data_IF_681311107664
#
_entry.id   IF_681311107664
#
_cell.length_a   1.000
_cell.length_b   1.000
_cell.length_c   1.000
_cell.angle_alpha   90.00
_cell.angle_beta   90.00
_cell.angle_gamma   90.00
#
_symmetry.space_group_name_H-M   'P 1'
#
loop_
_entity.id
_entity.type
_entity.pdbx_description
1 polymer ?
#
# COMPACT_ATOMS: atom_id res chain seq x y z
N UNK A 1 1.20 -10.09 6.30
CA UNK A 1 2.23 -11.00 6.95
C UNK A 1 3.52 -10.44 6.57
N UNK A 2 4.92 -10.15 7.45
CA UNK A 2 6.17 -9.80 6.51
C UNK A 2 6.67 -10.69 6.05
N UNK A 3 7.09 -10.46 4.42
CA UNK A 3 7.67 -11.14 3.47
C UNK A 3 9.18 -11.69 4.31
N UNK A 4 9.33 -13.14 3.73
CA UNK A 4 10.31 -13.62 4.26
C UNK A 4 12.03 -12.86 3.89
N UNK A 5 12.26 -11.59 3.61
CA UNK A 5 12.98 -11.09 3.09
C UNK A 5 12.84 -9.87 3.98
N UNK A 6 11.79 -9.27 4.54
CA UNK A 6 11.18 -8.45 5.32
C UNK A 6 11.66 -8.64 6.54
N UNK A 7 11.77 -10.00 7.14
CA UNK A 7 11.99 -10.71 8.72
C UNK A 7 13.47 -10.56 8.49
N UNK A 8 13.52 -11.30 7.29
CA UNK A 8 15.50 -11.35 7.77
C UNK A 8 15.86 -10.05 7.76
N UNK A 9 15.66 -9.82 6.70
CA UNK A 9 16.62 -7.67 6.87
C UNK A 9 16.36 -6.92 8.06
N UNK A 10 15.39 -6.87 8.87
CA UNK A 10 14.75 -6.82 9.72
C UNK A 10 15.89 -6.92 10.73
N UNK A 11 15.61 -8.66 11.23
CA UNK A 11 16.91 -8.96 12.79
C UNK A 11 18.35 -8.40 11.73
N UNK A 12 18.43 -8.66 10.88
CA UNK A 12 19.95 -7.68 10.52
C UNK A 12 20.33 -6.55 10.65
N UNK A 13 19.15 -5.84 10.33
CA UNK A 13 18.99 -4.53 10.83
C UNK A 13 19.50 -3.76 12.49
N UNK A 14 18.56 -5.13 12.91
CA UNK A 14 18.22 -4.76 14.42
C UNK A 14 19.86 -4.92 14.85
N UNK A 15 20.38 -6.09 14.84
CA UNK A 15 21.76 -6.90 14.81
C UNK A 15 23.11 -5.84 14.51
N UNK A 16 22.61 -5.07 13.25
CA UNK A 16 23.48 -3.89 12.68
C UNK A 16 23.77 -3.03 13.74
N UNK A 17 21.95 -2.29 14.20
CA UNK A 17 21.97 -1.23 15.13
C UNK A 17 22.90 -1.62 16.37
N UNK A 18 23.06 -2.77 17.06
CA UNK A 18 23.66 -2.85 18.15
C UNK A 18 25.01 -2.98 18.20
N UNK A 19 25.74 -3.07 17.28
CA UNK A 19 27.54 -3.03 16.42
C UNK A 19 28.33 -1.65 17.29
N UNK A 20 28.88 -1.34 18.27
CA UNK A 20 29.55 -0.34 18.44
C UNK A 20 30.81 -0.26 17.40
N UNK A 21 31.05 -1.16 16.44
CA UNK A 21 32.44 -1.20 15.73
C UNK A 21 32.42 -2.07 14.76
N UNK A 22 32.90 -1.44 13.20
CA UNK A 22 32.23 -1.85 11.94
C UNK A 22 34.19 -2.15 11.61
N UNK A 23 33.98 -3.29 11.77
CA UNK A 23 35.45 -4.13 11.08
C UNK A 23 35.33 -4.64 9.36
N UNK A 24 36.09 -4.57 8.93
CA UNK A 24 36.18 -5.34 7.36
C UNK A 24 35.69 -7.04 7.38
N UNK A 25 35.55 -7.97 8.34
CA UNK A 25 35.47 -8.93 8.74
C UNK A 25 33.50 -8.74 8.93
N UNK A 26 33.01 -7.92 10.11
CA UNK A 26 32.12 -7.97 10.22
C UNK A 26 30.90 -7.56 9.38
N UNK A 27 31.59 -6.52 8.16
CA UNK A 27 30.68 -6.10 6.90
C UNK A 27 30.68 -7.10 6.01
N UNK A 28 32.00 -8.25 6.14
CA UNK A 28 31.40 -9.11 4.93
C UNK A 28 30.33 -10.28 5.44
N UNK A 29 30.77 -10.26 6.58
CA UNK A 29 29.48 -11.09 6.99
C UNK A 29 28.22 -10.80 7.10
N UNK A 30 28.10 -9.33 7.50
CA UNK A 30 26.50 -9.16 6.94
C UNK A 30 26.15 -9.35 5.80
N UNK A 31 27.20 -8.38 4.40
CA UNK A 31 26.92 -8.75 3.38
C UNK A 31 26.60 -10.14 2.78
N UNK A 32 27.19 -11.25 3.23
CA UNK A 32 27.21 -12.69 3.17
C UNK A 32 25.64 -12.81 3.34
N UNK A 33 24.88 -12.69 4.71
CA UNK A 33 23.61 -12.59 4.74
C UNK A 33 22.61 -11.77 4.25
N UNK A 34 22.72 -10.63 3.81
CA UNK A 34 22.27 -9.66 2.81
C UNK A 34 21.75 -10.43 1.63
N UNK A 35 23.19 -10.76 1.02
CA UNK A 35 22.77 -11.56 -0.28
C UNK A 35 22.02 -12.88 0.58
N UNK A 36 22.24 -13.46 1.21
CA UNK A 36 21.68 -14.60 1.45
C UNK A 36 19.94 -14.58 1.05
N UNK A 37 19.48 -13.68 2.13
CA UNK A 37 18.13 -13.16 1.61
C UNK A 37 17.74 -12.10 0.83
N UNK A 38 18.39 -11.87 -0.30
CA UNK A 38 18.25 -11.17 -1.03
C UNK A 38 18.00 -12.39 -2.29
N UNK A 39 18.97 -13.20 -2.61
CA UNK A 39 18.43 -14.84 -3.03
C UNK A 39 17.21 -15.51 -2.40
N UNK A 40 17.03 -15.60 -1.46
CA UNK A 40 16.08 -16.47 -0.81
C UNK A 40 14.56 -15.45 -1.51
N UNK A 41 14.96 -14.32 -1.31
CA UNK A 41 13.62 -13.53 -1.96
C UNK A 41 13.54 -13.86 -3.54
N UNK A 42 14.16 -14.27 -4.17
CA UNK A 42 14.06 -14.69 -5.95
C UNK A 42 14.34 -13.66 -6.36
N UNK A 43 15.27 -13.02 -5.82
CA UNK A 43 16.06 -11.22 -6.28
C UNK A 43 17.62 -12.45 -7.58
N UNK A 44 17.28 -11.68 -8.66
CA UNK A 44 18.39 -12.09 -9.90
C UNK A 44 19.55 -12.30 -9.03
N UNK A 45 20.62 -12.96 -9.81
CA UNK A 45 21.55 -13.17 -9.30
C UNK A 45 22.74 -12.43 -9.62
N UNK A 46 22.67 -11.73 -11.02
CA UNK A 46 23.47 -10.23 -11.37
C UNK A 46 22.67 -9.46 -10.31
N UNK A 47 21.59 -8.90 -10.38
CA UNK A 47 21.02 -7.79 -9.49
C UNK A 47 21.64 -7.82 -8.20
N UNK A 48 21.85 -9.26 -7.42
CA UNK A 48 22.24 -9.24 -5.92
C UNK A 48 23.54 -9.48 -5.91
N UNK A 49 24.57 -9.31 -6.87
CA UNK A 49 25.73 -9.41 -7.03
C UNK A 49 26.03 -7.78 -7.52
N UNK A 50 25.12 -7.51 -8.07
CA UNK A 50 26.03 -5.93 -8.59
C UNK A 50 25.31 -4.53 -7.17
N UNK A 51 24.22 -4.75 -6.35
CA UNK A 51 23.90 -4.51 -4.84
C UNK A 51 24.67 -5.15 -4.09
N UNK A 52 25.36 -6.28 -4.18
CA UNK A 52 26.24 -6.16 -3.10
C UNK A 52 27.89 -5.21 -2.59
N UNK A 53 28.39 -5.53 -4.42
CA UNK A 53 29.43 -5.04 -4.53
C UNK A 53 29.32 -3.67 -4.48
N UNK A 54 28.19 -2.10 -4.77
CA UNK A 54 27.74 -0.97 -3.95
C UNK A 54 27.61 -1.26 -2.62
N UNK A 55 27.26 -1.77 -2.33
CA UNK A 55 26.77 -1.95 -0.84
C UNK A 55 28.19 -2.43 -0.15
N UNK A 56 29.20 -2.99 -0.08
CA UNK A 56 30.45 -3.58 0.10
C UNK A 56 31.60 -1.99 -0.05
N UNK A 57 31.53 -1.48 -1.13
CA UNK A 57 32.11 -0.05 -1.69
C UNK A 57 31.89 1.28 -0.94
N UNK A 58 30.79 1.35 -0.77
CA UNK A 58 30.45 2.59 0.48
C UNK A 58 30.03 2.06 1.74
N UNK A 59 30.26 0.89 2.40
CA UNK A 59 30.41 0.34 3.63
C UNK A 59 31.82 0.45 3.41
N UNK A 60 32.95 0.10 2.95
CA UNK A 60 34.12 0.45 3.65
C UNK A 60 34.85 1.90 3.40
N UNK A 61 34.05 2.87 2.66
CA UNK A 61 34.11 3.97 2.33
C UNK A 61 34.18 4.97 3.80
N UNK A 62 34.93 6.23 3.73
CA UNK A 62 35.20 6.88 5.12
C UNK A 62 33.98 7.50 5.76
N UNK A 63 32.71 7.39 4.98
CA UNK A 63 31.18 7.73 5.41
C UNK A 63 31.17 6.33 6.70
N UNK A 64 31.34 5.48 7.06
CA UNK A 64 30.90 4.17 8.03
C UNK A 64 32.05 4.59 9.36
N UNK A 65 33.00 4.40 8.75
CA UNK A 65 34.39 4.77 9.11
C UNK A 65 34.76 5.91 10.46
N UNK A 66 34.25 7.14 10.23
CA UNK A 66 33.93 8.29 10.87
C UNK A 66 32.40 9.01 11.67
N UNK A 67 31.67 7.66 11.41
CA UNK A 67 30.14 7.66 11.82
C UNK A 67 29.97 7.57 13.13
N UNK A 68 29.39 8.24 14.08
CA UNK A 68 29.16 7.73 15.62
C UNK A 68 28.87 6.64 15.82
N UNK A 69 27.86 5.51 14.92
CA UNK A 69 27.06 4.83 15.08
C UNK A 69 27.09 4.07 13.32
N UNK A 70 27.91 3.25 13.50
CA UNK A 70 28.66 2.91 12.74
C UNK A 70 27.55 1.80 11.74
N UNK A 71 27.03 1.13 12.84
CA UNK A 71 25.87 0.08 12.46
C UNK A 71 24.42 0.93 11.79
N UNK A 72 24.28 2.10 12.22
CA UNK A 72 23.29 2.65 11.58
C UNK A 72 23.80 3.41 10.04
N UNK A 73 24.70 3.85 10.15
CA UNK A 73 25.14 4.01 9.40
C UNK A 73 25.10 3.30 7.86
N UNK A 74 25.97 1.63 8.05
CA UNK A 74 25.36 0.79 7.21
C UNK A 74 23.98 0.38 6.97
N UNK A 75 23.30 0.50 7.56
CA UNK A 75 21.45 0.49 7.34
C UNK A 75 21.22 1.49 6.29
N UNK A 76 21.72 2.71 6.83
CA UNK A 76 21.45 4.04 5.74
C UNK A 76 22.05 3.67 4.21
N UNK A 77 23.27 2.78 4.22
CA UNK A 77 23.33 2.23 3.02
C UNK A 77 22.64 1.28 2.32
N UNK A 78 22.35 0.38 2.89
CA UNK A 78 21.23 -1.00 2.74
C UNK A 78 19.86 0.24 1.74
N UNK A 79 19.64 0.56 2.49
CA UNK A 79 18.05 1.56 2.56
C UNK A 79 18.67 2.63 0.78
N UNK A 80 19.37 3.08 0.88
CA UNK A 80 19.87 3.97 -0.20
C UNK A 80 19.74 3.17 -1.40
N UNK A 81 21.12 2.13 -1.07
CA UNK A 81 21.01 1.12 -2.44
C UNK A 81 19.70 0.28 -3.17
N UNK A 82 18.64 -0.12 -1.95
CA UNK A 82 17.70 -0.86 -2.14
C UNK A 82 16.70 0.44 -2.78
N UNK A 83 16.84 1.43 -2.59
CA UNK A 83 15.52 2.84 -3.36
C UNK A 83 16.54 2.67 -4.55
N UNK A 84 17.89 3.14 -4.47
CA UNK A 84 18.53 3.15 -6.23
C UNK A 84 18.64 2.21 -7.13
N UNK A 85 18.36 0.92 -6.78
CA UNK A 85 17.88 -0.24 -7.14
C UNK A 85 16.54 -0.97 -7.77
N UNK A 86 15.35 0.13 -7.37
CA UNK A 86 14.03 0.10 -7.46
C UNK A 86 13.75 1.04 -8.21
N UNK A 87 14.38 2.34 -8.06
CA UNK A 87 14.64 3.77 -9.28
C UNK A 87 14.62 4.82 -7.94
N UNK A 88 15.25 6.31 -8.14
CA UNK A 88 15.02 7.08 -7.29
C UNK A 88 13.63 7.26 -7.71
N UNK A 89 12.79 8.18 -6.52
CA UNK A 89 12.04 8.76 -6.72
C UNK A 89 10.55 8.47 -7.23
N UNK A 90 9.34 9.10 -7.53
CA UNK A 90 7.49 8.96 -7.88
C UNK A 90 7.77 8.71 -9.58
N UNK A 91 7.88 7.84 -10.51
CA UNK A 91 7.87 8.11 -11.81
C UNK A 91 6.06 7.62 -12.01
N UNK A 92 5.38 8.63 -12.57
CA UNK A 92 4.39 9.40 -12.53
C UNK A 92 4.14 8.74 -14.30
N UNK A 93 2.51 8.45 -14.65
CA UNK A 93 1.25 8.17 -15.70
C UNK A 93 1.61 9.34 -16.83
N UNK A 94 2.54 9.02 -18.19
CA UNK A 94 2.90 10.26 -19.18
C UNK A 94 0.92 9.75 -19.65
N UNK A 95 0.48 11.36 -20.17
CA UNK A 95 -0.72 11.05 -20.05
C UNK A 95 -0.52 12.68 -21.35
N UNK A 96 0.45 12.92 -21.66
CA UNK A 96 0.95 13.87 -22.90
C UNK A 96 0.71 13.26 -24.07
N UNK A 97 -0.21 12.98 -24.56
CA UNK A 97 -0.59 13.31 -26.34
C UNK A 97 -2.09 13.87 -26.35
N UNK A 98 -2.41 13.84 -27.44
CA UNK A 98 -3.79 14.17 -28.38
C UNK A 98 -4.51 13.12 -27.95
N UNK A 99 -5.98 13.30 -27.31
CA UNK A 99 -6.69 12.41 -26.85
C UNK A 99 -7.40 11.55 -27.57
N UNK A 100 -7.49 10.10 -27.37
CA UNK A 100 -6.93 9.58 -26.06
C UNK A 100 -5.72 9.34 -26.31
N UNK A 101 -5.18 9.40 -24.80
CA UNK A 101 -3.93 8.88 -24.46
C UNK A 101 -3.97 7.63 -24.47
N UNK A 102 -3.63 7.09 -25.24
CA UNK A 102 -3.60 5.08 -25.24
C UNK A 102 -2.71 4.64 -24.31
N UNK A 103 -2.91 3.42 -23.15
CA UNK A 103 -2.07 2.77 -22.66
C UNK A 103 -2.28 1.57 -22.82
N UNK A 104 -1.29 0.89 -23.11
CA UNK A 104 -1.26 -0.30 -23.17
C UNK A 104 -0.72 -1.58 -22.42
N UNK A 105 -1.62 -2.61 -21.97
CA UNK A 105 -0.89 -3.66 -20.76
C UNK A 105 -0.84 -4.71 -21.13
N UNK A 106 0.83 -4.72 -20.96
CA UNK A 106 1.44 -6.18 -21.29
C UNK A 106 1.43 -7.25 -20.47
N UNK A 107 2.05 -8.62 -20.62
CA UNK A 107 1.92 -9.22 -19.36
C UNK A 107 1.40 -10.81 -19.91
N UNK A 108 1.89 -11.93 -19.12
CA UNK A 108 1.78 -13.14 -19.04
C UNK A 108 0.28 -13.45 -18.02
N UNK A 109 -0.52 -14.35 -18.43
CA UNK A 109 -1.83 -15.47 -18.19
C UNK A 109 -1.41 -14.76 -16.30
N UNK A 110 -2.59 -14.69 -15.68
CA UNK A 110 -2.57 -14.36 -14.41
C UNK A 110 -1.67 -13.44 -13.89
N UNK A 111 -1.32 -12.34 -14.43
CA UNK A 111 -0.11 -11.37 -13.81
C UNK A 111 -0.93 -10.22 -13.26
N UNK A 112 -2.58 -9.89 -13.35
CA UNK A 112 -3.16 -9.60 -13.36
C UNK A 112 -4.01 -8.10 -14.10
N UNK A 113 -3.78 -8.38 -14.90
CA UNK A 113 -3.51 -7.25 -16.54
C UNK A 113 -5.28 -6.91 -16.65
N UNK A 114 -6.06 -7.60 -16.46
CA UNK A 114 -7.11 -7.22 -16.57
C UNK A 114 -8.20 -6.11 -15.17
N UNK A 115 -7.22 -7.02 -13.92
CA UNK A 115 -8.11 -6.28 -12.71
C UNK A 115 -7.35 -4.97 -12.62
N UNK A 116 -6.05 -4.99 -13.08
CA UNK A 116 -5.13 -3.29 -12.98
C UNK A 116 -5.82 -2.43 -13.78
N UNK A 117 -6.11 -3.27 -14.95
CA UNK A 117 -6.91 -2.12 -15.76
C UNK A 117 -8.04 -1.26 -15.36
N UNK A 118 -8.81 -2.58 -14.55
CA UNK A 118 -10.26 -1.13 -13.84
C UNK A 118 -9.20 -0.67 -12.97
N UNK A 119 -8.28 -1.06 -12.16
CA UNK A 119 -7.80 -0.48 -11.00
C UNK A 119 -7.71 1.06 -11.45
N UNK A 120 -6.37 0.73 -12.87
CA UNK A 120 -5.86 1.81 -13.01
C UNK A 120 -7.17 3.21 -13.65
N UNK A 121 -7.59 2.65 -14.30
CA UNK A 121 -9.14 3.36 -14.42
C UNK A 121 -9.38 4.50 -13.24
N UNK A 122 -9.82 3.65 -12.22
CA UNK A 122 -10.04 4.30 -11.15
C UNK A 122 -9.61 4.93 -10.89
N UNK A 123 -7.87 4.69 -10.53
CA UNK A 123 -7.32 5.87 -10.36
C UNK A 123 -7.27 6.96 -10.98
N UNK A 124 -7.30 7.05 -12.55
CA UNK A 124 -7.52 8.31 -13.57
C UNK A 124 -8.27 8.98 -13.57
N UNK A 125 -9.51 8.49 -13.20
CA UNK A 125 -11.07 9.13 -12.49
C UNK A 125 -11.10 9.61 -11.38
N UNK A 126 -10.80 9.35 -10.74
CA UNK A 126 -10.40 9.46 -9.37
C UNK A 126 -9.72 10.58 -9.42
N UNK A 127 -8.65 10.43 -9.10
CA UNK A 127 -7.51 11.44 -8.84
C UNK A 127 -6.84 12.23 -10.10
N UNK A 128 -7.16 12.15 -11.13
CA UNK A 128 -6.50 12.87 -12.46
C UNK A 128 -8.19 13.45 -13.43
N UNK A 129 -9.21 13.07 -12.41
CA UNK A 129 -10.42 13.19 -13.18
C UNK A 129 -10.79 13.62 -14.82
N UNK A 130 -9.80 11.98 -15.15
CA UNK A 130 -10.24 11.49 -16.73
C UNK A 130 -11.46 11.19 -17.08
N UNK A 131 -12.06 11.19 -18.20
CA UNK A 131 -12.81 10.20 -19.20
C UNK A 131 -11.81 9.12 -19.45
N UNK A 132 -12.34 8.01 -18.95
CA UNK A 132 -11.41 6.65 -19.38
C UNK A 132 -12.55 5.88 -19.80
N UNK A 133 -11.69 5.44 -21.10
CA UNK A 133 -12.55 4.00 -21.74
C UNK A 133 -11.78 2.72 -21.67
N UNK A 134 -12.17 1.36 -21.29
CA UNK A 134 -11.49 0.64 -21.34
C UNK A 134 -11.66 -0.63 -22.19
N UNK A 135 -11.06 -1.51 -23.38
CA UNK A 135 -11.43 -2.65 -24.32
C UNK A 135 -10.25 -3.87 -24.33
N UNK A 136 -10.95 -4.99 -24.18
CA UNK A 136 -10.30 -6.09 -24.47
C UNK A 136 -9.93 -6.53 -25.33
N UNK A 137 -8.65 -6.85 -25.77
CA UNK A 137 -7.94 -7.82 -26.91
C UNK A 137 -8.14 -9.06 -26.70
N UNK A 138 -8.41 -9.29 -25.55
CA UNK A 138 -8.10 -10.82 -24.70
C UNK A 138 -9.83 -11.63 -25.55
N UNK A 139 -9.52 -11.94 -27.14
CA UNK A 139 -10.42 -12.62 -27.73
C UNK A 139 -10.63 -14.17 -27.33
N UNK A 140 -9.19 -14.76 -26.68
CA UNK A 140 -9.63 -16.05 -26.33
C UNK A 140 -9.66 -16.42 -25.63
N UNK A 141 -10.42 -15.50 -24.71
CA UNK A 141 -10.93 -15.95 -23.33
C UNK A 141 -12.41 -15.27 -22.89
N UNK A 142 -13.56 -15.47 -23.57
CA UNK A 142 -15.05 -14.67 -23.60
C UNK A 142 -15.38 -14.89 -22.30
N UNK A 143 -14.65 -15.17 -21.03
CA UNK A 143 -14.49 -15.03 -19.70
C UNK A 143 -13.83 -13.85 -19.54
N UNK A 144 -12.74 -13.22 -20.11
CA UNK A 144 -12.26 -12.33 -19.41
C UNK A 144 -12.55 -11.13 -19.81
N UNK A 145 -13.21 -10.73 -21.29
CA UNK A 145 -13.97 -9.76 -21.71
C UNK A 145 -15.01 -9.54 -20.75
N UNK A 146 -16.10 -10.15 -20.73
CA UNK A 146 -17.03 -10.05 -19.39
C UNK A 146 -16.63 -9.63 -18.00
N UNK A 147 -15.59 -10.17 -17.46
CA UNK A 147 -14.27 -9.79 -16.39
C UNK A 147 -13.77 -8.23 -16.82
N UNK A 148 -13.79 -8.00 -17.47
CA UNK A 148 -12.70 -6.43 -17.83
C UNK A 148 -14.35 -5.63 -17.95
N UNK A 149 -15.68 -5.65 -18.72
CA UNK A 149 -16.55 -5.31 -18.47
C UNK A 149 -16.94 -4.75 -17.14
N UNK A 150 -17.09 -5.71 -16.44
CA UNK A 150 -17.99 -6.20 -14.66
C UNK A 150 -17.11 -5.05 -14.30
N UNK A 151 -15.85 -4.89 -13.83
CA UNK A 151 -14.59 -4.40 -13.53
C UNK A 151 -14.70 -3.00 -13.63
N UNK A 152 -14.42 -2.42 -14.97
CA UNK A 152 -14.76 -1.13 -15.47
C UNK A 152 -15.65 -0.63 -14.93
N UNK A 153 -17.51 -1.52 -14.56
CA UNK A 153 -18.45 -0.58 -14.37
C UNK A 153 -17.68 0.03 -12.91
N UNK A 154 -17.21 -0.98 -12.39
CA UNK A 154 -17.09 -0.87 -10.65
C UNK A 154 -16.08 -0.05 -10.57
N UNK A 155 -14.96 0.48 -11.66
CA UNK A 155 -14.12 1.59 -11.63
C UNK A 155 -14.98 2.60 -12.15
N UNK A 156 -16.17 3.00 -12.65
CA UNK A 156 -17.04 4.35 -13.17
C UNK A 156 -16.30 4.31 -14.22
N UNK A 157 -15.78 3.49 -15.07
CA UNK A 157 -15.38 3.87 -16.52
C UNK A 157 -16.24 3.37 -17.76
N UNK A 158 -16.11 3.67 -18.84
CA UNK A 158 -16.84 3.73 -19.66
C UNK A 158 -15.77 1.93 -20.49
N UNK A 159 -17.01 1.17 -21.15
CA UNK A 159 -16.40 -0.47 -21.84
C UNK A 159 -17.02 -0.55 -23.20
N UNK A 160 -15.29 -0.33 -24.15
CA UNK A 160 -15.91 -0.63 -25.20
C UNK A 160 -16.01 -1.75 -25.89
N UNK A 161 -17.30 -2.61 -26.12
CA UNK A 161 -17.82 -3.91 -26.94
C UNK A 161 -16.69 -4.60 -27.28
N UNK A 162 -16.10 -5.83 -26.84
CA UNK A 162 -15.58 -6.65 -28.06
C UNK A 162 -16.19 -8.40 -27.82
N UNK A 163 -15.93 -9.05 -29.34
CA UNK A 163 -16.41 -9.78 -29.05
C UNK A 163 -15.03 -11.09 -29.51
N UNK A 164 -15.52 -12.26 -29.44
CA UNK A 164 -14.18 -13.33 -29.69
C UNK A 164 -14.55 -13.62 -30.87
N UNK A 165 -14.66 -13.54 -31.62
CA UNK A 165 -14.89 -13.66 -33.25
C UNK A 165 -13.98 -12.50 -33.91
N UNK A 166 -13.70 -11.33 -33.52
CA UNK A 166 -12.83 -10.05 -33.83
C UNK A 166 -11.40 -10.40 -33.88
N UNK A 167 -10.82 -9.94 -34.40
CA UNK A 167 -8.98 -9.78 -34.03
C UNK A 167 -8.73 -8.69 -33.34
N UNK A 168 -8.23 -9.09 -32.07
CA UNK A 168 -7.06 -7.74 -31.40
C UNK A 168 -6.82 -6.33 -32.44
N UNK A 169 -6.54 -6.71 -33.19
CA UNK A 169 -6.24 -5.28 -34.02
C UNK A 169 -7.33 -4.00 -34.38
N UNK A 170 -8.27 -5.17 -35.12
CA UNK A 170 -9.50 -4.95 -35.45
C UNK A 170 -10.21 -3.77 -34.47
N UNK A 171 -10.36 -5.13 -33.28
CA UNK A 171 -11.21 -4.00 -31.96
C UNK A 171 -10.24 -2.56 -31.57
N UNK A 172 -8.63 -3.05 -31.43
CA UNK A 172 -8.05 -1.88 -30.97
C UNK A 172 -8.24 -0.56 -31.91
N UNK A 173 -8.27 -0.48 -33.43
CA UNK A 173 -8.15 0.80 -34.41
C UNK A 173 -10.12 0.79 -33.77
N UNK A 174 -10.99 0.43 -33.90
CA UNK A 174 -12.66 0.49 -33.76
C UNK A 174 -12.68 1.49 -32.28
N UNK A 175 -11.71 0.98 -31.30
CA UNK A 175 -11.86 1.41 -29.43
C UNK A 175 -11.02 2.83 -29.65
N UNK A 176 -10.28 3.04 -30.63
CA UNK A 176 -9.55 4.60 -30.35
C UNK A 176 -10.49 5.09 -31.54
N UNK A 177 -11.18 5.18 -32.82
CA UNK A 177 -11.94 5.70 -33.28
C UNK A 177 -13.55 6.32 -32.46
N UNK A 178 -13.69 5.14 -32.15
CA UNK A 178 -15.15 5.36 -30.70
C UNK A 178 -14.10 6.58 -29.65
N UNK A 179 -13.14 6.04 -29.31
CA UNK A 179 -12.18 6.83 -27.98
C UNK A 179 -12.44 8.67 -28.65
N UNK A 180 -11.89 8.62 -29.61
CA UNK A 180 -11.85 9.74 -30.67
C UNK A 180 -13.44 10.83 -30.68
N UNK A 181 -13.95 9.85 -31.15
CA UNK A 181 -15.74 10.60 -31.51
C UNK A 181 -16.39 11.04 -29.87
N UNK A 182 -15.94 9.98 -28.99
CA UNK A 182 -16.63 10.29 -27.56
C UNK A 182 -16.57 11.40 -27.12
N UNK A 183 -15.11 11.93 -27.29
CA UNK A 183 -14.46 12.98 -26.39
C UNK A 183 -13.60 11.78 -25.23
N UNK A 184 -12.97 10.94 -25.17
CA UNK A 184 -12.19 10.32 -24.25
C UNK A 184 -10.82 10.72 -24.17
N UNK A 185 -10.54 11.20 -22.89
CA UNK A 185 -9.18 10.93 -22.32
C UNK A 185 -8.21 9.98 -22.69
N UNK A 186 -8.69 8.86 -22.25
CA UNK A 186 -7.87 7.78 -21.87
C UNK A 186 -8.16 6.58 -22.51
N UNK A 187 -7.35 5.76 -23.44
CA UNK A 187 -7.96 4.70 -23.70
C UNK A 187 -6.66 3.53 -23.13
N UNK A 188 -7.45 2.68 -22.09
CA UNK A 188 -6.69 1.63 -21.66
C UNK A 188 -7.15 0.01 -22.37
N UNK A 189 -6.01 -0.30 -23.06
CA UNK A 189 -6.21 -1.17 -24.05
C UNK A 189 -5.85 -2.85 -22.86
N UNK A 190 -6.88 -3.80 -22.59
CA UNK A 190 -5.97 -5.13 -21.76
C UNK A 190 -5.55 -6.04 -22.99
N UNK A 191 -4.78 -6.81 -22.99
CA UNK A 191 -4.15 -7.75 -23.64
C UNK A 191 -4.23 -8.94 -23.24
N UNK A 192 -4.15 -9.80 -24.66
CA UNK A 192 -4.10 -11.30 -23.71
C UNK A 192 -3.38 -11.77 -22.90
N UNK A 193 -2.92 -12.52 -22.20
CA UNK A 193 -2.29 -13.36 -21.85
C UNK A 193 -1.83 -14.89 -22.10
N UNK A 194 -0.64 -15.08 -22.27
CA UNK A 194 -0.80 -16.54 -22.41
C UNK A 194 0.18 -17.60 -21.07
N UNK A 195 0.11 -18.40 -21.29
CA UNK A 195 0.79 -19.11 -19.69
C UNK A 195 2.12 -19.39 -19.48
N UNK A 196 2.62 -19.01 -21.02
CA UNK A 196 4.00 -19.03 -21.34
C UNK A 196 4.34 -17.88 -22.39
N UNK A 197 5.54 -17.34 -22.66
CA UNK A 197 5.93 -16.78 -23.92
C UNK A 197 6.29 -17.77 -24.94
N UNK A 198 5.47 -17.36 -26.12
CA UNK A 198 5.99 -17.87 -27.40
C UNK A 198 5.61 -16.73 -28.47
N UNK A 199 5.79 -17.05 -28.94
CA UNK A 199 6.33 -16.13 -30.77
C UNK A 199 4.90 -16.08 -31.08
N UNK A 200 3.79 -16.24 -30.73
CA UNK A 200 2.58 -15.95 -31.50
C UNK A 200 2.28 -14.79 -30.70
N UNK A 201 1.87 -15.07 -29.34
CA UNK A 201 2.16 -13.86 -28.40
C UNK A 201 2.96 -13.11 -28.26
N UNK A 202 4.30 -12.87 -28.97
CA UNK A 202 4.96 -11.55 -29.06
C UNK A 202 4.37 -11.19 -30.09
N UNK A 203 4.71 -11.90 -31.47
CA UNK A 203 3.99 -11.39 -32.72
C UNK A 203 2.67 -10.05 -32.63
N UNK A 204 1.39 -10.75 -31.76
CA UNK A 204 0.22 -10.35 -31.53
C UNK A 204 0.14 -8.76 -30.68
N UNK A 205 1.36 -8.70 -29.61
CA UNK A 205 1.29 -7.42 -28.73
C UNK A 205 2.30 -6.77 -29.54
N UNK A 206 3.37 -6.48 -30.51
CA UNK A 206 3.69 -5.92 -31.40
C UNK A 206 3.25 -5.76 -32.14
N UNK A 207 2.04 -6.24 -32.94
CA UNK A 207 1.00 -5.53 -33.66
C UNK A 207 0.49 -5.18 -33.20
N UNK A 208 -0.25 -5.15 -32.20
CA UNK A 208 -1.17 -4.06 -31.10
C UNK A 208 -0.47 -3.01 -30.83
N UNK A 209 0.77 -3.41 -30.30
CA UNK A 209 1.61 -2.02 -30.41
C UNK A 209 1.89 -1.30 -30.95
N UNK A 210 2.00 -1.37 -32.62
CA UNK A 210 2.40 -0.27 -33.52
C UNK A 210 1.74 -0.04 -34.47
N UNK A 211 -0.09 -0.55 -34.09
CA UNK A 211 -1.28 0.29 -34.30
C UNK A 211 -1.94 1.02 -33.40
N UNK A 212 -1.75 0.50 -32.04
CA UNK A 212 -2.23 1.49 -31.11
C UNK A 212 -1.51 2.64 -30.93
N UNK A 213 0.51 2.61 -31.41
CA UNK A 213 1.16 3.49 -31.14
C UNK A 213 0.96 4.53 -29.58
N UNK A 214 1.15 3.20 -28.53
CA UNK A 214 0.45 3.64 -27.11
C UNK A 214 1.91 4.55 -26.70
N UNK A 215 1.09 5.75 -26.06
CA UNK A 215 1.84 6.96 -25.17
C UNK A 215 2.75 5.97 -23.99
N UNK A 216 2.25 4.94 -23.36
CA UNK A 216 1.99 4.09 -22.19
C UNK A 216 1.99 2.69 -22.78
N UNK A 217 3.29 1.64 -22.30
CA UNK A 217 3.71 0.71 -22.48
C UNK A 217 3.81 -0.06 -20.95
N UNK A 218 2.49 -0.84 -20.61
CA UNK A 218 2.38 -0.88 -18.92
C UNK A 218 2.86 -1.96 -18.80
N UNK A 219 4.03 -2.62 -18.67
CA UNK A 219 4.39 -4.25 -17.88
C UNK A 219 3.76 -4.52 -16.71
N UNK A 220 2.66 -5.57 -16.90
CA UNK A 220 2.38 -6.33 -15.30
C UNK A 220 2.98 -7.25 -14.89
N UNK A 221 2.94 -7.36 -13.87
CA UNK A 221 3.95 -8.60 -13.28
C UNK A 221 3.63 -8.66 -12.22
N UNK A 222 3.51 -9.92 -12.00
CA UNK A 222 3.00 -10.65 -10.37
C UNK A 222 4.19 -10.50 -9.81
N UNK A 223 4.45 -9.80 -8.13
CA UNK A 223 5.25 -9.81 -7.28
C UNK A 223 5.38 -11.23 -7.06
N UNK A 224 4.75 -11.97 -6.99
CA UNK A 224 4.90 -13.82 -6.34
C UNK A 224 5.61 -14.81 -7.20
N UNK A 225 6.03 -14.36 -8.61
CA UNK A 225 6.38 -15.16 -9.89
C UNK A 225 7.58 -15.33 -9.67
N UNK A 226 8.70 -14.52 -8.47
CA UNK A 226 9.96 -14.78 -8.34
C UNK A 226 10.75 -15.24 -9.72
N UNK A 227 11.91 -16.17 -9.82
CA UNK A 227 12.60 -16.41 -11.41
C UNK A 227 11.81 -15.88 -12.59
N UNK A 228 10.22 -16.83 -12.47
CA UNK A 228 9.94 -16.89 -13.89
C UNK A 228 9.28 -15.03 -14.29
N UNK A 229 9.15 -13.97 -13.68
CA UNK A 229 9.33 -12.64 -13.57
C UNK A 229 9.95 -12.31 -14.42
N UNK A 230 11.26 -12.68 -14.09
CA UNK A 230 12.97 -12.18 -14.75
C UNK A 230 12.77 -12.72 -16.14
N UNK A 231 12.58 -13.87 -16.13
CA UNK A 231 12.49 -14.47 -17.94
C UNK A 231 11.67 -13.77 -18.24
N UNK A 232 10.33 -13.24 -18.28
CA UNK A 232 9.34 -13.05 -18.36
C UNK A 232 9.23 -11.48 -19.11
N UNK A 233 9.79 -10.37 -18.09
CA UNK A 233 10.75 -9.20 -18.50
C UNK A 233 11.46 -9.12 -19.12
N UNK A 234 12.09 -9.62 -19.39
CA UNK A 234 13.58 -10.02 -20.74
C UNK A 234 12.76 -10.12 -21.84
N UNK A 235 11.98 -10.92 -22.08
CA UNK A 235 11.10 -11.06 -23.18
C UNK A 235 10.53 -9.50 -23.80
N UNK A 236 9.67 -9.10 -22.65
CA UNK A 236 8.71 -8.24 -22.79
C UNK A 236 9.68 -6.67 -22.89
N UNK A 237 11.02 -6.59 -22.32
CA UNK A 237 11.82 -5.79 -22.61
C UNK A 237 12.62 -5.89 -24.46
N UNK A 238 12.42 -7.35 -24.78
CA UNK A 238 13.46 -7.44 -26.01
C UNK A 238 11.80 -7.38 -26.79
N UNK A 239 10.68 -7.45 -26.80
CA UNK A 239 9.57 -7.13 -27.86
C UNK A 239 9.25 -6.24 -27.76
N UNK A 240 9.03 -5.01 -26.80
CA UNK A 240 8.09 -3.95 -26.88
C UNK A 240 9.14 -2.76 -26.08
N UNK A 241 9.03 -1.38 -26.42
CA UNK A 241 9.09 -0.43 -25.54
C UNK A 241 8.53 -0.28 -24.44
N UNK A 242 8.81 -0.83 -23.39
CA UNK A 242 8.24 -0.55 -22.04
C UNK A 242 8.64 0.87 -21.26
N UNK A 243 7.13 1.30 -20.92
CA UNK A 243 7.46 2.69 -20.55
C UNK A 243 7.35 2.46 -18.86
N UNK A 244 6.99 1.67 -18.27
CA UNK A 244 6.58 1.23 -16.46
C UNK A 244 5.76 0.00 -16.57
N UNK A 245 6.22 -0.35 -15.17
CA UNK A 245 5.96 -1.68 -14.48
C UNK A 245 4.89 -1.31 -13.63
N UNK A 246 4.08 -2.48 -13.44
CA UNK A 246 2.64 -2.17 -12.51
C UNK A 246 3.01 -3.35 -11.68
N UNK A 247 3.73 -3.67 -10.25
CA UNK A 247 3.91 -4.83 -9.43
C UNK A 247 2.11 -5.55 -9.17
N UNK A 248 2.12 -6.53 -9.04
CA UNK A 248 0.51 -6.73 -8.54
C UNK A 248 1.06 -7.95 -7.61
N UNK A 249 -0.13 -8.03 -6.79
CA UNK A 249 -0.24 -9.13 -5.81
C UNK A 249 0.75 -8.61 -4.81
N UNK A 250 0.87 -7.46 -4.45
CA UNK A 250 1.64 -7.08 -3.02
C UNK A 250 1.97 -7.31 -2.04
N UNK A 251 0.52 -7.33 -1.73
CA UNK A 251 -0.16 -7.63 -0.19
C UNK A 251 -0.49 -9.73 -0.01
N UNK A 252 0.21 -10.19 -0.75
CA UNK A 252 0.42 -11.58 -0.69
C UNK A 252 1.67 -11.70 0.15
N UNK A 253 2.05 -12.92 -0.07
CA UNK A 253 3.32 -13.54 1.01
C UNK A 253 4.50 -13.03 -0.49
N UNK A 254 4.56 -12.34 -1.28
CA UNK A 254 6.02 -11.79 -2.17
C UNK A 254 7.07 -11.30 -1.16
N UNK A 255 8.08 -12.22 -1.68
CA UNK A 255 9.45 -12.14 -1.27
C UNK A 255 10.13 -11.20 -0.93
N UNK A 256 9.42 -10.24 -2.07
CA UNK A 256 9.69 -8.61 -2.26
C UNK A 256 10.79 -8.44 -3.67
N UNK A 257 11.67 -9.56 -3.86
CA UNK A 257 12.62 -9.21 -5.24
C UNK A 257 12.19 -9.65 -6.33
N UNK A 258 10.76 -9.45 -6.65
CA UNK A 258 10.80 -9.43 -8.23
C UNK A 258 10.42 -7.45 -8.46
N UNK A 259 10.72 -6.66 -7.38
CA UNK A 259 10.68 -5.39 -8.16
C UNK A 259 11.66 -4.95 -8.05
N UNK A 260 13.15 -5.23 -7.09
CA UNK A 260 14.37 -5.35 -7.76
C UNK A 260 14.83 -6.12 -8.73
N UNK A 261 14.49 -7.17 -9.43
CA UNK A 261 14.88 -7.97 -10.47
C UNK A 261 13.98 -6.75 -11.78
N UNK A 262 13.00 -7.00 -11.67
CA UNK A 262 12.15 -6.84 -13.25
C UNK A 262 12.52 -5.05 -13.56
N UNK A 263 12.55 -4.09 -12.39
CA UNK A 263 13.28 -2.68 -12.07
C UNK A 263 14.59 -2.96 -13.10
N UNK A 264 15.20 -3.68 -12.66
CA UNK A 264 17.04 -3.79 -12.90
C UNK A 264 17.17 -4.24 -14.76
N UNK A 265 16.11 -5.25 -15.01
CA UNK A 265 16.63 -6.35 -16.09
C UNK A 265 15.86 -5.18 -16.98
N UNK A 266 14.36 -4.28 -16.88
CA UNK A 266 13.22 -3.83 -17.93
C UNK A 266 14.39 -2.72 -18.20
N UNK A 267 15.03 -1.87 -17.02
CA UNK A 267 15.27 -0.26 -17.42
C UNK A 267 14.23 0.58 -17.33
N UNK A 268 12.63 0.01 -17.36
CA UNK A 268 11.74 0.74 -16.72
C UNK A 268 10.98 1.01 -15.86
N UNK A 269 10.50 2.33 -15.07
CA UNK A 269 10.32 2.84 -14.12
C UNK A 269 9.09 1.95 -13.39
N UNK A 270 8.92 1.40 -12.05
CA UNK A 270 7.90 0.96 -11.36
C UNK A 270 6.97 2.06 -11.09
N UNK A 271 5.71 2.15 -11.63
CA UNK A 271 4.71 3.01 -11.79
C UNK A 271 3.57 3.33 -10.48
N UNK A 272 3.29 1.86 -10.26
CA UNK A 272 2.31 1.55 -9.44
C UNK A 272 2.69 -0.15 -9.03
N UNK A 273 1.81 -0.25 -8.01
CA UNK A 273 1.92 -1.53 -6.88
C UNK A 273 0.39 -2.16 -6.31
N UNK A 274 -0.29 -2.89 -6.92
CA UNK A 274 -1.41 -3.54 -6.53
C UNK A 274 -1.09 -4.02 -5.04
N UNK A 275 -1.94 -3.54 -3.92
CA UNK A 275 -1.91 -4.12 -2.62
C UNK A 275 -2.72 -4.72 -2.34
N UNK A 276 -3.81 -4.43 -2.75
CA UNK A 276 -5.17 -5.75 -2.78
C UNK A 276 -6.05 -5.90 -3.74
N UNK A 277 -7.11 -6.62 -3.65
CA UNK A 277 -7.97 -7.16 -4.64
C UNK A 277 -8.54 -6.27 -4.80
N UNK A 278 -9.48 -5.58 -4.04
CA UNK A 278 -10.22 -4.51 -4.12
C UNK A 278 -9.74 -3.24 -5.45
N UNK A 279 -11.08 -3.13 -6.17
CA UNK A 279 -10.52 -1.85 -7.04
C UNK A 279 -9.69 -0.94 -7.03
N UNK A 280 -9.86 -0.20 -5.43
CA UNK A 280 -9.00 0.67 -5.01
C UNK A 280 -7.73 0.26 -4.75
N UNK A 281 -7.36 -0.68 -4.62
CA UNK A 281 -6.30 -1.09 -4.62
C UNK A 281 -5.13 -1.26 -5.62
N UNK A 282 -4.77 0.19 -5.63
CA UNK A 282 -3.71 0.70 -6.71
C UNK A 282 -3.11 2.11 -6.03
N UNK A 283 -1.69 1.57 -5.53
CA UNK A 283 -0.46 2.67 -5.25
C UNK A 283 0.04 3.46 -6.17
N UNK A 284 0.30 4.73 -6.08
CA UNK A 284 1.74 4.83 -6.81
C UNK A 284 2.95 4.12 -6.13
N UNK A 285 3.74 3.36 -7.10
CA UNK A 285 5.04 2.93 -6.43
C UNK A 285 6.21 4.28 -5.94
N UNK A 286 6.35 4.00 -4.53
CA UNK A 286 7.45 5.06 -3.89
C UNK A 286 8.82 4.04 -3.65
N UNK A 287 9.76 3.95 -4.01
CA UNK A 287 11.04 3.34 -3.72
C UNK A 287 11.03 3.48 -2.15
N UNK A 288 11.41 4.07 -1.98
CA UNK A 288 11.50 4.72 -0.31
C UNK A 288 10.70 3.97 0.84
N UNK A 289 9.43 3.84 0.83
CA UNK A 289 8.66 3.11 1.14
C UNK A 289 8.71 2.19 1.33
N UNK A 290 8.70 1.24 -0.46
CA UNK A 290 9.02 -0.02 -0.49
C UNK A 290 10.23 -0.52 0.58
N UNK A 291 11.44 0.14 0.37
CA UNK A 291 13.08 -0.26 1.13
C UNK A 291 12.52 -0.03 2.24
N UNK A 292 11.98 0.80 2.94
CA UNK A 292 11.39 1.10 4.73
C UNK A 292 10.44 0.23 4.91
N UNK A 293 9.58 -0.85 3.99
CA UNK A 293 8.98 -2.15 4.30
C UNK A 293 10.13 -3.55 3.99
N UNK A 294 10.72 -3.36 3.32
CA UNK A 294 11.58 -4.37 3.09
C UNK A 294 12.79 -4.96 4.54
N UNK A 295 12.89 -3.37 5.11
CA UNK A 295 13.91 -3.27 6.09
C UNK A 295 13.08 -3.55 7.54
N UNK A 296 12.15 -3.57 7.12
CA UNK A 296 10.87 -3.69 8.70
C UNK A 296 11.30 -2.31 9.28
N UNK A 297 11.32 -1.48 8.81
CA UNK A 297 11.33 0.16 9.09
C UNK A 297 9.83 0.84 9.43
N UNK A 298 8.93 -0.12 8.79
CA UNK A 298 7.27 0.59 8.69
C UNK A 298 6.95 1.56 6.97
N UNK A 299 6.22 1.58 7.03
CA UNK A 299 5.47 3.11 6.14
C UNK A 299 4.76 3.86 6.90
N UNK A 300 6.04 4.69 7.96
CA UNK A 300 5.39 5.64 8.77
C UNK A 300 4.35 7.03 7.67
N UNK A 301 5.32 7.43 6.64
CA UNK A 301 4.70 8.03 6.11
C UNK A 301 2.88 7.62 5.07
N UNK A 302 2.96 6.50 4.86
CA UNK A 302 1.41 5.91 4.32
C UNK A 302 0.41 5.90 5.56
N UNK A 303 1.37 5.83 6.92
CA UNK A 303 0.24 5.75 7.93
C UNK A 303 -0.29 6.95 7.82
N UNK A 304 0.88 8.51 8.31
CA UNK A 304 0.27 9.10 7.73
C UNK A 304 -0.87 9.85 6.79
N UNK A 305 -0.32 9.84 5.73
CA UNK A 305 -1.34 9.80 4.83
C UNK A 305 -2.91 9.02 5.19
N UNK A 306 -2.98 8.11 5.04
CA UNK A 306 -4.17 7.63 5.47
C UNK A 306 -4.93 7.90 6.79
N UNK A 307 -3.86 8.23 7.82
CA UNK A 307 -4.53 9.25 8.64
C UNK A 307 -5.26 10.77 8.22
N UNK A 308 -4.63 11.40 7.67
CA UNK A 308 -4.70 12.49 7.08
C UNK A 308 -5.72 12.86 5.93
N UNK A 309 -5.93 11.65 4.84
CA UNK A 309 -6.94 10.97 4.09
C UNK A 309 -8.10 11.05 4.16
N UNK A 310 -8.50 10.44 5.57
CA UNK A 310 -9.52 9.62 6.19
C UNK A 310 -10.08 10.82 7.07
N UNK A 311 -9.10 11.93 7.37
CA UNK A 311 -9.55 13.20 8.10
C UNK A 311 -10.39 13.95 7.55
N UNK A 312 -11.64 14.34 7.84
CA UNK A 312 -12.22 15.58 6.94
C UNK A 312 -11.79 16.72 8.19
N UNK A 313 -11.28 17.60 7.66
CA UNK A 313 -10.32 18.66 7.96
C UNK A 313 -11.42 19.70 8.72
N UNK A 314 -12.57 19.74 8.29
CA UNK A 314 -13.10 20.53 8.99
C UNK A 314 -14.38 20.06 9.80
N UNK A 315 -14.99 18.24 10.15
CA UNK A 315 -14.67 17.48 11.50
C UNK A 315 -13.31 17.42 12.43
N UNK A 316 -12.38 17.95 11.96
CA UNK A 316 -11.14 17.71 12.88
C UNK A 316 -10.93 19.32 13.48
N UNK A 317 -11.32 20.18 12.91
CA UNK A 317 -11.20 21.51 13.50
C UNK A 317 -12.50 21.80 14.15
N UNK A 318 -13.51 21.33 14.03
CA UNK A 318 -14.63 21.19 14.79
C UNK A 318 -14.16 20.43 16.14
N UNK A 319 -13.94 19.02 15.67
CA UNK A 319 -13.79 18.27 17.13
C UNK A 319 -12.26 18.95 18.18
N UNK A 320 -11.72 19.29 17.76
CA UNK A 320 -10.13 19.98 18.07
C UNK A 320 -11.01 21.21 18.75
N UNK A 321 -12.12 22.23 18.63
CA UNK A 321 -12.65 23.19 19.00
C UNK A 321 -13.78 22.67 20.26
N UNK A 322 -14.53 21.54 19.76
CA UNK A 322 -14.82 20.90 20.99
C UNK A 322 -14.09 20.28 22.10
N UNK A 323 -13.38 19.85 21.88
CA UNK A 323 -12.34 19.70 22.84
C UNK A 323 -11.22 20.68 23.88
N UNK A 324 -11.32 21.78 23.17
CA UNK A 324 -10.52 22.90 23.62
C UNK A 324 -11.72 22.86 24.36
N UNK A 325 -13.08 23.42 23.88
CA UNK A 325 -14.01 24.14 25.10
C UNK A 325 -14.61 23.19 26.29
N UNK A 326 -14.18 21.58 25.94
CA UNK A 326 -14.74 20.68 27.03
C UNK A 326 -16.32 19.87 27.02
N UNK A 327 -16.90 20.25 25.40
CA UNK A 327 -18.06 19.87 25.02
C UNK A 327 -17.66 18.36 24.33
N UNK A 328 -16.71 17.14 24.32
CA UNK A 328 -16.02 16.06 23.65
C UNK A 328 -17.68 15.11 24.25
N UNK A 329 -18.30 14.77 23.54
CA UNK A 329 -19.32 13.50 24.40
C UNK A 329 -19.47 11.96 23.48
N UNK A 330 -20.08 11.33 23.44
CA UNK A 330 -20.25 10.49 23.59
C UNK A 330 -21.19 10.34 21.69
N UNK A 331 -21.26 11.09 21.27
CA UNK A 331 -21.83 11.03 19.66
C UNK A 331 -20.06 11.35 19.25
N UNK A 332 -19.48 12.42 19.46
CA UNK A 332 -18.07 12.58 19.24
C UNK A 332 -17.16 11.48 19.16
N UNK A 333 -17.70 10.70 20.40
CA UNK A 333 -16.94 9.11 20.76
C UNK A 333 -17.17 8.06 19.56
N UNK A 334 -18.69 7.96 19.17
CA UNK A 334 -19.27 7.19 17.82
C UNK A 334 -18.65 7.60 16.56
N UNK A 335 -18.88 9.32 16.23
CA UNK A 335 -17.98 9.76 14.98
C UNK A 335 -16.71 9.10 14.86
N UNK A 336 -16.03 9.04 15.73
CA UNK A 336 -14.60 8.28 16.09
C UNK A 336 -14.19 6.91 15.54
N UNK A 337 -15.02 6.50 16.29
CA UNK A 337 -15.02 4.83 15.78
C UNK A 337 -15.13 4.30 14.56
N UNK A 338 -16.87 5.42 13.97
CA UNK A 338 -16.64 5.51 12.56
C UNK A 338 -15.84 5.54 11.49
N UNK A 339 -15.00 6.55 12.03
CA UNK A 339 -14.39 7.18 10.96
C UNK A 339 -12.56 6.05 10.99
N UNK A 340 -12.37 5.40 12.16
CA UNK A 340 -11.58 4.21 11.94
C UNK A 340 -11.81 3.03 11.31
N UNK A 341 -13.10 3.01 11.74
CA UNK A 341 -13.74 1.78 10.94
C UNK A 341 -13.89 2.04 9.36
N UNK A 342 -13.94 3.05 8.76
CA UNK A 342 -13.96 3.42 7.11
C UNK A 342 -12.37 3.64 6.95
N UNK A 343 -11.47 3.81 7.63
CA UNK A 343 -10.12 3.95 7.29
C UNK A 343 -9.58 2.14 7.26
N UNK A 344 -10.51 1.61 7.11
CA UNK A 344 -9.58 -0.21 6.32
C UNK A 344 -9.64 -0.82 8.02
N UNK A 345 -10.57 -0.42 9.20
CA UNK A 345 -9.99 -0.77 10.83
C UNK A 345 -8.52 -0.65 11.49
N UNK A 346 -8.31 -1.95 12.83
CA UNK A 346 -7.33 -1.80 13.51
C UNK A 346 -6.40 -2.66 12.54
N UNK A 347 -6.79 -3.66 11.54
CA UNK A 347 -5.85 -4.12 11.05
C UNK A 347 -5.06 -3.37 9.91
N UNK A 348 -5.90 -3.05 9.08
CA UNK A 348 -5.00 -2.12 8.15
C UNK A 348 -3.64 -0.98 8.90
N UNK A 349 -3.92 -0.40 9.97
CA UNK A 349 -3.21 0.49 10.66
C UNK A 349 -2.10 0.06 11.52
N UNK A 350 -2.69 -1.30 11.96
CA UNK A 350 -1.15 -2.60 12.27
C UNK A 350 -0.04 -2.78 11.56
N UNK A 351 -0.60 -3.00 10.20
CA UNK A 351 -0.17 -3.66 9.11
C UNK A 351 1.27 -2.67 8.74
N UNK A 352 0.80 -1.15 8.89
CA UNK A 352 2.00 0.36 8.65
C UNK A 352 2.78 -0.05 9.80
N UNK A 353 2.71 -0.04 10.81
CA UNK A 353 3.48 0.08 12.04
C UNK A 353 4.98 -0.69 11.85
N UNK A 354 5.85 -0.33 12.47
CA UNK A 354 6.80 -0.40 12.31
C UNK A 354 7.05 -1.90 13.20
N UNK A 355 7.98 -2.91 12.82
CA UNK A 355 8.20 -3.82 13.27
C UNK A 355 8.25 -4.50 14.72
N UNK A 356 8.84 -3.17 15.26
CA UNK A 356 8.88 -3.21 16.52
C UNK A 356 7.64 -2.90 17.98
N UNK A 357 6.64 -2.24 16.93
CA UNK A 357 5.64 -2.05 17.38
C UNK A 357 4.26 -3.11 16.86
N UNK A 358 4.72 -3.35 15.83
CA UNK A 358 3.52 -5.03 15.41
C UNK A 358 4.16 -5.95 16.75
N UNK A 359 5.12 -6.21 16.75
CA UNK A 359 5.55 -7.00 17.67
C UNK A 359 5.14 -7.16 19.51
N UNK A 360 4.84 -5.72 19.82
CA UNK A 360 4.00 -5.40 21.12
C UNK A 360 2.38 -5.54 20.90
N UNK A 361 2.23 -5.52 19.83
CA UNK A 361 0.64 -4.92 19.63
C UNK A 361 0.19 -6.75 19.38
N UNK A 362 1.09 -7.86 18.59
CA UNK A 362 0.85 -9.18 18.22
C UNK A 362 0.26 -9.84 19.36
N UNK A 363 0.16 -9.38 20.56
CA UNK A 363 -0.26 -10.15 21.71
C UNK A 363 -1.79 -9.56 21.94
N UNK A 364 -2.07 -8.70 21.11
CA UNK A 364 -3.60 -8.55 20.95
C UNK A 364 -4.12 -9.28 20.15
N UNK A 365 -5.09 -10.06 19.99
CA UNK A 365 -6.36 -10.62 19.71
C UNK A 365 -7.13 -9.78 18.98
N UNK A 366 -7.10 -9.45 17.60
CA UNK A 366 -7.68 -8.74 16.74
C UNK A 366 -8.80 -8.70 16.54
N UNK A 367 -9.07 -10.23 16.29
CA UNK A 367 -11.01 -10.61 16.61
C UNK A 367 -11.80 -9.93 17.44
N UNK A 368 -10.93 -10.48 18.46
CA UNK A 368 -11.34 -10.05 20.20
C UNK A 368 -11.42 -8.22 19.93
N UNK A 369 -10.49 -7.83 19.34
CA UNK A 369 -10.80 -6.39 19.62
C UNK A 369 -11.58 -5.58 18.72
N UNK A 370 -11.87 -6.34 17.48
CA UNK A 370 -13.05 -5.38 16.55
C UNK A 370 -14.30 -5.93 16.48
N UNK A 371 -14.27 -6.96 17.60
CA UNK A 371 -15.61 -7.46 18.28
C UNK A 371 -15.89 -6.52 19.52
N UNK A 372 -15.36 -5.74 20.11
CA UNK A 372 -15.38 -5.02 21.31
C UNK A 372 -15.51 -3.41 21.08
N UNK A 373 -14.87 -3.25 19.44
CA UNK A 373 -15.34 -1.78 18.53
C UNK A 373 -16.61 -1.90 18.75
N UNK A 374 -17.36 -2.63 17.47
CA UNK A 374 -18.67 -3.53 17.05
C UNK A 374 -19.32 -3.12 18.11
N UNK A 375 -19.01 -3.61 19.84
CA UNK A 375 -20.07 -3.93 20.94
C UNK A 375 -20.07 -2.08 21.63
N UNK A 376 -19.15 -1.61 21.64
CA UNK A 376 -19.14 -0.02 22.08
C UNK A 376 -19.63 0.73 20.88
N UNK A 377 -19.97 0.37 19.74
CA UNK A 377 -20.38 1.12 18.42
C UNK A 377 -22.20 1.04 19.14
N UNK A 378 -22.75 -0.51 19.08
CA UNK A 378 -24.00 -1.20 19.67
C UNK A 378 -24.28 0.12 21.10
N UNK A 379 -23.58 -0.36 21.42
CA UNK A 379 -24.19 0.53 23.15
C UNK A 379 -24.27 2.17 22.78
N UNK A 380 -23.92 2.76 22.23
CA UNK A 380 -23.42 3.91 21.71
C UNK A 380 -24.81 4.33 20.92
N UNK A 381 -24.79 3.37 19.53
CA UNK A 381 -26.37 3.46 19.62
C UNK A 381 -27.69 3.49 20.02
N UNK A 382 -27.72 2.45 20.84
CA UNK A 382 -28.52 2.51 21.93
C UNK A 382 -29.39 3.46 23.09
N UNK A 383 -27.89 4.80 22.96
CA UNK A 383 -28.43 5.56 23.72
C UNK A 383 -29.17 6.52 23.03
N UNK A 384 -30.20 7.57 23.72
CA UNK A 384 -30.54 8.91 23.07
C UNK A 384 -29.63 9.63 23.21
N UNK A 385 -30.11 10.73 22.07
CA UNK A 385 -29.03 11.58 21.45
C UNK A 385 -29.02 13.18 22.90
N UNK A 386 -30.16 13.05 23.91
CA UNK A 386 -29.73 13.34 25.06
C UNK A 386 -28.13 12.68 25.97
N UNK A 387 -28.36 11.53 26.26
CA UNK A 387 -27.67 10.46 27.13
C UNK A 387 -26.40 10.18 26.47
N UNK A 388 -25.98 10.69 25.08
CA UNK A 388 -25.18 11.05 24.38
C UNK A 388 -24.48 12.43 24.51
N UNK A 389 -24.97 13.11 24.96
CA UNK A 389 -24.42 14.29 25.44
C UNK A 389 -24.30 14.63 26.48
N UNK A 390 -24.97 13.62 27.83
CA UNK A 390 -24.99 14.47 29.04
C UNK A 390 -25.09 13.15 29.69
N UNK A 391 -23.35 11.86 29.62
CA UNK A 391 -23.66 10.57 30.04
C UNK A 391 -24.19 10.59 31.43
N UNK A 392 -24.06 11.53 32.36
CA UNK A 392 -24.40 11.81 33.59
C UNK A 392 -25.69 11.50 34.18
N UNK A 393 -26.29 11.41 33.06
CA UNK A 393 -28.11 11.05 33.24
C UNK A 393 -28.17 9.76 33.25
N UNK A 394 -27.53 8.91 32.44
CA UNK A 394 -27.36 7.48 32.00
C UNK A 394 -27.03 6.90 33.87
N UNK A 395 -28.17 6.30 34.39
CA UNK A 395 -28.44 5.75 35.98
C UNK A 395 -29.00 4.22 35.51
N UNK A 396 -28.80 3.58 36.81
CA UNK A 396 -29.44 2.15 36.71
C UNK A 396 -30.41 1.90 35.77
N UNK A 397 -31.53 2.22 35.18
CA UNK A 397 -33.32 1.77 35.19
C UNK A 397 -31.65 2.08 33.54
N UNK A 398 -31.77 3.15 33.05
CA UNK A 398 -31.06 3.22 31.94
C UNK A 398 -30.40 2.46 30.91
N UNK A 399 -29.22 2.13 32.08
CA UNK A 399 -28.05 1.52 31.69
C UNK A 399 -28.51 -0.16 31.58
N UNK A 400 -29.70 -0.35 32.27
CA UNK A 400 -30.12 -1.91 31.72
C UNK A 400 -31.28 -1.99 30.91
N UNK A 401 -31.69 -0.45 30.16
CA UNK A 401 -32.78 -0.65 28.49
C UNK A 401 -31.23 -0.25 27.88
N UNK A 402 -30.20 0.30 27.68
CA UNK A 402 -29.63 0.27 26.99
C UNK A 402 -28.39 -0.99 26.56
N UNK A 403 -28.14 -1.82 27.90
CA UNK A 403 -27.72 -3.20 27.39
C UNK A 403 -28.50 -3.48 26.36
N UNK A 404 -29.81 -3.89 27.21
CA UNK A 404 -30.65 -5.04 26.46
C UNK A 404 -30.95 -4.81 24.72
N UNK A 405 -31.17 -2.98 24.60
CA UNK A 405 -30.97 -2.44 23.23
C UNK A 405 -29.73 -2.88 22.20
N UNK A 406 -28.54 -2.87 22.94
CA UNK A 406 -27.36 -3.26 22.29
C UNK A 406 -26.77 -4.78 22.50
N UNK A 407 -27.84 -5.46 22.84
CA UNK A 407 -27.76 -7.22 23.19
C UNK A 407 -26.59 -7.44 24.22
N UNK A 408 -26.10 -6.84 24.86
CA UNK A 408 -24.56 -6.40 25.82
C UNK A 408 -25.72 -6.69 27.24
N UNK A 409 -24.65 -7.43 28.52
CA UNK A 409 -24.23 -6.99 29.72
C UNK A 409 -24.25 -5.78 30.14
N UNK A 410 -25.06 -5.03 31.38
CA UNK A 410 -24.91 -3.96 32.10
C UNK A 410 -23.47 -3.46 32.48
N UNK A 411 -22.57 -4.59 32.71
CA UNK A 411 -21.24 -4.21 32.74
C UNK A 411 -20.53 -3.67 31.68
N UNK A 412 -20.96 -4.28 30.78
CA UNK A 412 -19.87 -3.66 29.54
C UNK A 412 -20.67 -1.99 28.88
N UNK A 413 -21.69 -1.43 29.73
CA UNK A 413 -22.20 -0.10 29.42
C UNK A 413 -21.25 0.39 30.40
N UNK A 414 -21.43 0.11 31.90
CA UNK A 414 -20.64 0.25 32.60
C UNK A 414 -18.91 0.44 32.24
N UNK A 415 -18.71 -0.55 31.93
CA UNK A 415 -16.83 -0.08 31.32
C UNK A 415 -16.92 0.81 30.31
N UNK A 416 -17.74 0.97 29.39
CA UNK A 416 -17.63 2.14 28.38
C UNK A 416 -18.09 3.23 28.53
N UNK A 417 -18.58 3.25 29.96
CA UNK A 417 -18.86 5.09 30.70
C UNK A 417 -17.82 5.25 31.37
N UNK A 418 -16.51 4.15 32.00
CA UNK A 418 -15.35 4.74 32.94
C UNK A 418 -14.48 5.10 31.56
N UNK A 419 -14.42 3.99 30.45
CA UNK A 419 -13.70 4.16 29.50
C UNK A 419 -13.21 5.89 28.98
N UNK A 420 -14.89 5.80 28.56
CA UNK A 420 -15.44 7.69 28.05
C UNK A 420 -14.90 8.74 29.44
N UNK A 421 -15.10 8.66 30.57
CA UNK A 421 -14.90 9.07 31.40
C UNK A 421 -13.10 9.15 31.82
N UNK A 422 -12.67 8.28 31.76
CA UNK A 422 -11.01 8.37 31.67
C UNK A 422 -10.75 9.20 31.06
N UNK A 423 -11.08 8.80 29.57
CA UNK A 423 -10.49 9.79 28.63
C UNK A 423 -10.78 11.06 28.33
N UNK A 424 -12.30 11.62 28.58
CA UNK A 424 -12.72 13.19 29.20
C UNK A 424 -11.29 13.88 30.08
N UNK A 425 -10.82 12.83 31.55
CA UNK A 425 -10.21 13.71 32.11
C UNK A 425 -9.01 13.48 31.77
N UNK A 426 -8.45 12.85 30.89
CA UNK A 426 -6.99 13.04 29.76
C UNK A 426 -6.86 14.03 29.13
N UNK A 427 -7.96 14.28 28.59
CA UNK A 427 -8.07 15.69 27.50
C UNK A 427 -8.08 16.90 28.21
N UNK A 428 -8.83 16.95 29.14
CA UNK A 428 -8.72 18.01 30.31
C UNK A 428 -7.39 18.46 30.45
N UNK A 429 -6.41 17.22 31.10
CA UNK A 429 -4.96 17.52 31.61
C UNK A 429 -4.38 17.75 30.44
N UNK A 430 -4.61 17.90 29.28
CA UNK A 430 -3.77 17.97 28.08
C UNK A 430 -4.25 19.42 27.81
N UNK A 431 -4.80 20.31 27.82
CA UNK A 431 -5.32 21.42 28.30
C UNK A 431 -4.20 22.89 28.46
N UNK A 432 -3.81 22.16 29.65
CA UNK A 432 -2.43 22.85 30.20
C UNK A 432 -1.32 23.03 29.80
N UNK A 433 -1.05 22.63 28.38
CA UNK A 433 0.34 22.95 27.87
C UNK A 433 1.30 21.36 27.86
N UNK A 434 0.52 20.50 28.69
CA UNK A 434 0.73 19.06 28.31
C UNK A 434 1.63 17.93 27.28
N UNK A 435 1.13 18.54 26.62
CA UNK A 435 1.48 18.00 24.77
C UNK A 435 2.98 18.04 24.51
N UNK A 436 3.27 19.64 24.84
CA UNK A 436 4.65 20.51 24.29
C UNK A 436 5.35 19.63 25.68
N UNK A 437 5.37 19.59 26.70
CA UNK A 437 5.66 19.06 27.77
C UNK A 437 6.21 17.41 27.62
N UNK A 438 4.93 16.71 27.36
CA UNK A 438 5.16 14.71 26.79
C UNK A 438 6.20 15.19 25.36
N UNK A 439 5.99 15.90 24.15
CA UNK A 439 6.94 15.59 22.94
C UNK A 439 8.28 15.92 23.79
N UNK A 440 8.48 16.83 24.63
CA UNK A 440 10.05 17.43 25.30
C UNK A 440 10.59 16.31 26.08
N UNK A 441 9.68 15.15 26.60
CA UNK A 441 9.78 13.92 27.34
C UNK A 441 10.01 12.98 26.19
N UNK A 442 9.74 12.63 25.28
CA UNK A 442 9.82 12.02 23.88
C UNK A 442 11.05 11.66 23.24
N UNK A 443 11.34 13.34 23.41
CA UNK A 443 13.06 13.90 22.20
C UNK A 443 14.20 13.51 23.05
N UNK A 444 13.66 13.19 24.68
CA UNK A 444 15.05 13.72 25.27
C UNK A 444 15.06 12.01 26.25
N UNK A 445 16.12 11.38 26.06
CA UNK A 445 16.16 9.85 26.73
C UNK A 445 15.65 9.64 28.10
N UNK A 446 15.18 7.82 28.51
CA UNK A 446 15.77 7.55 29.25
C UNK A 446 14.49 7.27 30.61
N UNK A 447 13.85 6.53 30.34
CA UNK A 447 13.36 6.16 31.60
C UNK A 447 11.39 6.02 31.94
N UNK A 448 10.82 5.01 31.43
CA UNK A 448 9.60 5.49 32.29
C UNK A 448 7.84 5.40 31.09
N UNK A 449 7.66 4.74 30.51
CA UNK A 449 6.70 4.74 29.90
C UNK A 449 5.35 4.32 30.83
N UNK A 450 4.29 5.44 31.14
CA UNK A 450 3.12 4.50 31.77
C UNK A 450 2.14 3.84 30.92
N UNK A 451 2.03 3.11 31.31
CA UNK A 451 0.67 1.92 30.76
C UNK A 451 0.03 2.55 30.40
N UNK A 452 -0.56 2.59 29.02
CA UNK A 452 -1.70 3.01 28.29
C UNK A 452 -2.68 1.71 28.99
N UNK A 453 -4.05 1.66 29.18
CA UNK A 453 -5.07 1.25 29.10
C UNK A 453 -5.73 0.37 27.74
N UNK A 454 -5.70 -0.43 27.26
CA UNK A 454 -6.80 -0.96 26.66
C UNK A 454 -6.96 -1.65 27.02
#
# INVERSE_FOLDING_TARGET
MASALTDKLSRLVKEMRGQARITEANVQDMLREVRMALLEADVALPVVRDFIARVKDKALGQEVLGSLSPGQALVGIVHRELVATMGEGVADINLQAQPPAVILMAGLQGAGKTTTTAKLAKHLIDKRKKKVLTVSGDVYRPAAIEQLKMVTKQAGAEWFPSTPDQKPVDIARAAIDYARKQYFDVLLVDTAGRLAIDEALMREIKELHAVLNPVETLFVVDAMQGQDAINTAKAFKEALPLTGIILTKTDGDSRGGAALSVRQITGAPIKFAGTSEKIDGLEVFDAERHAGRILGMGDILALVEQVTAGVDMEAAQKLAAKVKSGGFDLSDFLSQIQQMKSMGGLSSLMDKLPAQMQAKAGQVDMDKAERDVRRKEGIIQSMTPLERRKPELIKATRKRRIAAGAGVHVQEVNRLLNEFEQMQGMMKKMKGGGLMKMMKRMGGGGKGMPKMPF
#
